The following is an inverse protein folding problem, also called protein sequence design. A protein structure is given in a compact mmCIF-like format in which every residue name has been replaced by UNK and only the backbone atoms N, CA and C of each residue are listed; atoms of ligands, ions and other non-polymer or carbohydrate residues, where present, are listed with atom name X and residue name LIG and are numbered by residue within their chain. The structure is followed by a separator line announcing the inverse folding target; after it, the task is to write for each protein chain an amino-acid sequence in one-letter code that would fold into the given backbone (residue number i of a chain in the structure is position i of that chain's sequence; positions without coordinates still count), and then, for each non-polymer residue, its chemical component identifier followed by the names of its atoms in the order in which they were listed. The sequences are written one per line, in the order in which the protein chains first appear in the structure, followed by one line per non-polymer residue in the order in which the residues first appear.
data_IF_337966440706
#
_entry.id   IF_337966440706
#
_cell.length_a   1.000
_cell.length_b   1.000
_cell.length_c   1.000
_cell.angle_alpha   90.00
_cell.angle_beta   90.00
_cell.angle_gamma   90.00
#
_symmetry.space_group_name_H-M   'P 1'
#
loop_
_entity.id
_entity.type
_entity.pdbx_description
1 polymer ?
#
# COMPACT_ATOMS: atom_id res chain seq x y z
N UNK A 1 89.07 -12.97 59.58
CA UNK A 1 88.58 -13.91 60.60
C UNK A 1 87.13 -13.47 60.22
N UNK A 2 86.69 -15.07 60.37
CA UNK A 2 84.99 -14.92 60.46
C UNK A 2 83.83 -14.47 60.28
N UNK A 3 82.76 -13.65 59.48
CA UNK A 3 81.92 -12.75 59.80
C UNK A 3 80.47 -14.06 60.30
N UNK A 4 79.72 -13.30 60.66
CA UNK A 4 78.44 -14.16 60.84
C UNK A 4 77.42 -13.30 59.95
N UNK A 5 76.09 -14.64 59.76
CA UNK A 5 75.70 -14.60 58.91
C UNK A 5 74.17 -15.62 59.01
N UNK A 6 72.59 -15.08 59.09
CA UNK A 6 71.77 -15.64 59.55
C UNK A 6 71.22 -16.61 58.46
N UNK A 7 71.03 -17.89 59.20
CA UNK A 7 70.23 -18.83 57.78
C UNK A 7 69.23 -18.87 57.45
N UNK A 8 68.11 -18.40 56.65
CA UNK A 8 66.97 -18.28 56.03
C UNK A 8 66.32 -19.59 55.88
N UNK A 9 65.44 -20.13 56.04
CA UNK A 9 64.56 -21.24 55.60
C UNK A 9 63.54 -21.12 55.39
N UNK A 10 63.01 -21.33 53.81
CA UNK A 10 61.79 -21.46 53.13
C UNK A 10 60.29 -22.19 53.70
N UNK A 11 59.25 -21.23 53.30
CA UNK A 11 57.46 -22.00 54.20
C UNK A 11 57.03 -22.98 53.00
N UNK A 12 56.27 -23.99 53.25
CA UNK A 12 55.89 -25.00 52.18
C UNK A 12 55.17 -24.67 51.02
N UNK A 13 54.93 -24.95 50.00
CA UNK A 13 53.94 -24.79 48.62
C UNK A 13 52.63 -25.18 48.98
N UNK A 14 51.73 -24.58 48.33
CA UNK A 14 50.36 -24.97 48.08
C UNK A 14 50.51 -26.02 47.33
N UNK A 15 48.77 -27.12 47.58
CA UNK A 15 49.11 -28.15 46.57
C UNK A 15 48.09 -28.14 45.14
N UNK A 16 48.09 -28.60 44.19
CA UNK A 16 47.98 -28.47 42.88
C UNK A 16 46.22 -28.36 42.47
N UNK A 17 46.10 -27.79 41.60
CA UNK A 17 44.30 -27.24 40.90
C UNK A 17 44.15 -28.67 40.26
N UNK A 18 42.92 -28.78 40.24
CA UNK A 18 42.09 -30.03 39.65
C UNK A 18 41.97 -29.60 38.06
N UNK A 19 42.33 -30.68 36.93
CA UNK A 19 42.68 -30.55 35.67
C UNK A 19 41.21 -30.65 34.78
N UNK A 20 41.44 -29.57 33.42
CA UNK A 20 41.02 -29.27 32.43
C UNK A 20 39.62 -30.25 31.45
N UNK A 21 39.99 -32.04 32.17
CA UNK A 21 39.30 -32.60 31.29
C UNK A 21 37.43 -32.72 31.84
N UNK A 22 37.37 -32.31 33.58
CA UNK A 22 36.31 -32.42 33.67
C UNK A 22 35.04 -31.58 32.93
N UNK A 23 35.46 -30.40 32.61
CA UNK A 23 35.28 -28.99 32.12
C UNK A 23 34.32 -29.45 30.83
N UNK A 24 34.52 -30.56 30.00
CA UNK A 24 34.09 -30.46 28.54
C UNK A 24 33.10 -31.54 28.58
N UNK A 25 32.59 -32.26 29.28
CA UNK A 25 30.89 -33.13 29.00
C UNK A 25 29.78 -32.11 29.20
N UNK A 26 29.41 -31.47 28.52
CA UNK A 26 27.96 -30.60 28.51
C UNK A 26 27.15 -30.86 27.08
N UNK A 27 26.10 -31.49 27.01
CA UNK A 27 25.44 -31.70 25.98
C UNK A 27 25.13 -30.17 25.27
N UNK A 28 25.32 -29.83 24.34
CA UNK A 28 24.57 -28.83 23.07
C UNK A 28 23.17 -29.41 23.57
N UNK A 29 22.43 -28.14 23.94
CA UNK A 29 21.14 -28.67 24.41
C UNK A 29 20.47 -27.08 24.22
N UNK A 30 20.92 -26.13 24.04
CA UNK A 30 20.29 -24.50 24.06
C UNK A 30 19.87 -23.89 22.13
N UNK A 31 18.94 -24.81 21.79
CA UNK A 31 19.11 -23.89 20.64
C UNK A 31 18.02 -24.23 19.67
N UNK A 32 16.48 -24.09 20.80
CA UNK A 32 15.19 -24.28 20.74
C UNK A 32 14.46 -23.41 21.46
N UNK A 33 15.07 -22.80 22.39
CA UNK A 33 13.68 -22.01 23.34
C UNK A 33 13.98 -20.55 23.10
N UNK A 34 14.92 -20.18 22.00
CA UNK A 34 14.88 -18.67 21.64
C UNK A 34 14.05 -18.11 20.88
N UNK A 35 13.68 -19.51 20.00
CA UNK A 35 12.72 -18.89 18.92
C UNK A 35 11.22 -18.89 19.04
N UNK A 36 10.74 -19.39 19.99
CA UNK A 36 9.46 -19.28 20.84
C UNK A 36 9.65 -17.83 21.46
N UNK A 37 10.59 -17.51 22.15
CA UNK A 37 10.68 -16.49 23.05
C UNK A 37 10.48 -15.22 22.25
N UNK A 38 11.16 -15.26 21.07
CA UNK A 38 11.17 -13.91 20.00
C UNK A 38 10.15 -14.64 19.54
N UNK A 39 9.33 -15.20 18.59
CA UNK A 39 7.98 -15.00 18.42
C UNK A 39 7.07 -14.85 19.43
N UNK A 40 7.08 -15.02 20.82
CA UNK A 40 5.81 -14.45 21.70
C UNK A 40 6.22 -12.96 22.04
N UNK A 41 7.23 -12.72 21.96
CA UNK A 41 7.69 -11.14 22.17
C UNK A 41 7.24 -10.16 20.92
N UNK A 42 7.56 -10.59 19.96
CA UNK A 42 7.38 -10.28 18.60
C UNK A 42 5.50 -9.91 18.77
N UNK A 43 5.11 -11.02 18.95
CA UNK A 43 3.37 -10.91 18.87
C UNK A 43 3.03 -9.98 19.70
N UNK A 44 3.69 -9.67 21.65
CA UNK A 44 3.37 -9.00 22.25
C UNK A 44 3.13 -7.45 21.85
N UNK A 45 4.75 -7.69 20.90
CA UNK A 45 4.91 -6.27 20.50
C UNK A 45 4.07 -5.59 19.30
N UNK A 46 3.59 -6.28 18.45
CA UNK A 46 2.64 -6.20 17.69
C UNK A 46 1.08 -5.64 18.26
N UNK A 47 1.16 -6.34 19.65
CA UNK A 47 -0.38 -6.15 20.45
C UNK A 47 -0.12 -5.08 21.12
N UNK A 48 1.11 -3.93 21.48
CA UNK A 48 1.08 -2.86 21.95
C UNK A 48 -0.08 -2.16 21.68
N UNK A 49 -0.97 -1.45 22.79
CA UNK A 49 -1.65 -0.06 22.29
C UNK A 49 -1.01 0.25 21.23
N UNK A 50 0.05 1.00 21.11
CA UNK A 50 0.66 2.08 20.00
C UNK A 50 0.43 1.70 18.94
N UNK A 51 1.10 0.23 19.04
CA UNK A 51 0.80 -0.70 17.55
C UNK A 51 -0.91 -0.79 16.62
N UNK A 52 -1.77 -1.10 17.72
CA UNK A 52 -2.65 -1.17 17.67
C UNK A 52 -3.80 0.33 17.00
N UNK A 53 -3.52 1.44 17.85
CA UNK A 53 -3.29 2.49 17.12
C UNK A 53 -2.91 2.86 16.01
N UNK A 54 -1.67 2.62 15.82
CA UNK A 54 -1.43 2.92 14.31
C UNK A 54 -1.55 1.63 12.81
N UNK A 55 -3.10 0.95 13.72
CA UNK A 55 -3.97 0.53 12.54
C UNK A 55 -5.64 0.84 12.75
N UNK A 56 -5.50 1.90 13.69
CA UNK A 56 -6.82 2.38 13.24
C UNK A 56 -6.46 3.36 12.51
N UNK A 57 -8.02 3.21 11.52
CA UNK A 57 -7.94 4.34 10.67
C UNK A 57 -8.70 5.21 10.70
N UNK A 58 -8.04 6.41 10.25
CA UNK A 58 -9.26 7.82 10.99
C UNK A 58 -10.79 7.96 10.71
N UNK A 59 -11.56 8.59 11.46
CA UNK A 59 -13.28 8.47 11.77
C UNK A 59 -13.41 8.82 10.02
N UNK A 60 -12.72 9.75 9.76
CA UNK A 60 -12.75 10.16 8.47
C UNK A 60 -12.52 9.57 7.24
N UNK A 61 -12.47 7.69 7.62
CA UNK A 61 -11.60 6.77 6.46
C UNK A 61 -13.49 6.72 5.69
N UNK A 62 -12.82 5.97 4.62
CA UNK A 62 -13.46 5.54 3.97
C UNK A 62 -13.70 3.70 4.30
N UNK A 63 -14.53 3.10 4.01
CA UNK A 63 -14.90 1.47 4.64
C UNK A 63 -14.39 1.02 3.45
N UNK A 64 -14.20 -0.40 3.71
CA UNK A 64 -13.27 -1.38 2.74
C UNK A 64 -14.22 -1.30 1.49
N UNK A 65 -15.38 -1.86 2.04
CA UNK A 65 -16.51 -1.94 0.87
C UNK A 65 -16.79 -0.58 -0.03
N UNK A 66 -16.50 0.50 0.40
CA UNK A 66 -16.90 1.89 0.29
C UNK A 66 -15.52 1.86 -0.81
N UNK A 67 -14.35 1.53 -0.52
CA UNK A 67 -12.98 1.56 -1.35
C UNK A 67 -12.93 0.60 -2.74
N UNK A 68 -13.76 -0.90 -2.37
CA UNK A 68 -13.96 -1.23 -3.46
C UNK A 68 -15.03 -1.14 -4.74
N UNK A 69 -16.11 -0.06 -4.35
CA UNK A 69 -17.04 0.36 -4.85
C UNK A 69 -16.12 1.43 -6.12
N UNK A 70 -15.56 2.43 -5.30
CA UNK A 70 -14.57 3.02 -5.62
C UNK A 70 -13.67 3.13 -7.05
N UNK A 71 -12.64 2.20 -6.69
CA UNK A 71 -11.61 1.46 -7.27
C UNK A 71 -12.44 0.43 -8.57
N UNK A 72 -13.07 -0.25 -8.26
CA UNK A 72 -14.12 -1.23 -9.59
C UNK A 72 -14.48 -0.64 -10.24
N UNK A 73 -15.71 1.01 -9.95
CA UNK A 73 -16.17 1.67 -10.06
C UNK A 73 -15.80 2.49 -11.71
N UNK A 74 -14.07 2.99 -11.36
CA UNK A 74 -12.82 3.52 -11.66
C UNK A 74 -12.59 2.76 -12.86
N UNK A 75 -12.35 1.21 -12.63
CA UNK A 75 -11.83 0.00 -13.75
C UNK A 75 -12.85 -0.12 -14.63
N UNK A 76 -14.03 -0.19 -14.04
CA UNK A 76 -15.39 -0.10 -14.94
C UNK A 76 -15.62 0.65 -16.13
N UNK A 77 -15.37 1.78 -15.96
CA UNK A 77 -15.19 2.85 -16.63
C UNK A 77 -14.13 3.15 -17.64
N UNK A 78 -12.99 2.54 -17.03
CA UNK A 78 -11.83 2.81 -18.36
C UNK A 78 -12.23 1.42 -19.46
N UNK A 79 -12.49 0.71 -18.39
CA UNK A 79 -12.89 -0.58 -19.67
C UNK A 79 -13.92 -0.10 -20.15
N UNK A 80 -15.38 0.64 -20.13
CA UNK A 80 -16.18 1.17 -21.17
C UNK A 80 -15.26 1.92 -22.39
N UNK A 81 -14.91 2.82 -21.84
CA UNK A 81 -13.71 3.77 -22.88
C UNK A 81 -13.16 2.93 -23.75
N UNK A 82 -12.88 1.92 -23.25
CA UNK A 82 -11.85 1.19 -24.21
C UNK A 82 -12.83 0.26 -24.81
N UNK A 83 -13.73 0.14 -24.53
CA UNK A 83 -14.71 -1.15 -25.37
C UNK A 83 -15.78 -0.09 -26.43
N UNK A 84 -16.17 0.93 -25.81
CA UNK A 84 -16.60 2.38 -26.68
C UNK A 84 -15.51 2.77 -28.23
N UNK A 85 -14.09 2.87 -27.74
CA UNK A 85 -13.22 3.02 -28.65
C UNK A 85 -12.65 1.87 -29.56
N UNK A 86 -12.92 0.80 -29.61
CA UNK A 86 -12.68 -0.42 -30.20
C UNK A 86 -13.59 -0.66 -30.72
N UNK A 87 -15.02 -0.75 -30.44
CA UNK A 87 -16.01 -0.37 -31.26
C UNK A 87 -16.00 0.53 -32.41
N UNK A 88 -15.45 1.44 -31.92
CA UNK A 88 -15.37 2.59 -33.43
C UNK A 88 -14.22 2.48 -34.19
N UNK A 89 -13.34 1.94 -34.27
CA UNK A 89 -12.44 1.14 -34.78
C UNK A 89 -12.91 -0.34 -35.75
N UNK A 90 -13.73 -0.99 -34.91
CA UNK A 90 -14.06 -2.19 -35.53
C UNK A 90 -15.35 -1.89 -36.32
N UNK A 91 -15.85 -1.12 -36.28
CA UNK A 91 -17.14 -0.72 -37.40
C UNK A 91 -17.05 0.60 -38.45
N UNK A 92 -15.03 1.24 -38.20
CA UNK A 92 -15.53 1.99 -38.93
C UNK A 92 -15.98 3.49 -38.49
N UNK A 93 -17.08 3.48 -37.25
CA UNK A 93 -17.47 4.62 -37.43
C UNK A 93 -16.84 5.73 -35.89
N UNK A 94 -15.99 6.36 -36.85
CA UNK A 94 -15.22 7.49 -36.37
C UNK A 94 -16.09 8.49 -34.85
N UNK A 95 -17.32 8.52 -34.73
CA UNK A 95 -18.13 9.34 -33.76
C UNK A 95 -17.37 8.47 -32.57
N UNK A 96 -17.60 7.36 -32.30
CA UNK A 96 -17.07 6.54 -31.22
C UNK A 96 -16.04 6.81 -30.44
N UNK A 97 -15.47 7.35 -31.46
CA UNK A 97 -13.97 7.07 -30.97
C UNK A 97 -13.96 8.45 -30.14
N UNK A 98 -14.69 9.58 -30.81
CA UNK A 98 -15.02 10.92 -29.78
C UNK A 98 -15.60 10.68 -28.82
N UNK A 99 -16.84 9.84 -28.35
CA UNK A 99 -17.27 9.23 -27.55
C UNK A 99 -16.50 9.14 -26.65
N UNK A 100 -15.18 8.15 -26.29
CA UNK A 100 -14.50 7.69 -25.22
C UNK A 100 -13.43 8.57 -24.90
N UNK A 101 -13.06 9.94 -26.17
CA UNK A 101 -12.40 11.26 -25.59
C UNK A 101 -13.36 12.37 -25.17
N UNK A 102 -14.82 12.24 -25.19
CA UNK A 102 -15.64 12.67 -24.39
C UNK A 102 -16.04 12.10 -23.05
N UNK A 103 -15.53 10.77 -22.44
CA UNK A 103 -15.59 10.44 -21.29
C UNK A 103 -14.74 10.54 -20.34
N UNK A 104 -13.20 10.78 -21.16
CA UNK A 104 -12.06 11.45 -20.12
C UNK A 104 -12.17 12.21 -19.15
N UNK A 105 -13.28 13.17 -19.43
CA UNK A 105 -13.29 14.08 -18.03
C UNK A 105 -13.71 13.93 -16.30
N UNK A 106 -15.17 12.91 -16.79
CA UNK A 106 -15.97 12.30 -15.73
C UNK A 106 -14.72 11.35 -15.15
N UNK A 107 -14.01 10.68 -15.59
CA UNK A 107 -12.60 9.97 -15.48
C UNK A 107 -11.52 10.83 -14.61
N UNK A 108 -11.43 11.98 -15.13
CA UNK A 108 -10.33 12.48 -14.50
C UNK A 108 -11.24 13.04 -13.09
N UNK A 109 -12.57 13.35 -13.03
CA UNK A 109 -13.52 13.95 -11.92
C UNK A 109 -13.33 12.38 -10.40
N UNK A 110 -13.51 11.17 -11.50
CA UNK A 110 -13.33 9.90 -10.31
C UNK A 110 -11.99 10.15 -9.86
N UNK A 111 -11.05 10.29 -10.49
CA UNK A 111 -9.90 10.43 -9.83
C UNK A 111 -9.37 11.35 -8.72
N UNK A 112 -10.11 12.95 -9.19
CA UNK A 112 -10.21 13.92 -7.77
C UNK A 112 -10.61 13.59 -6.71
N UNK A 113 -11.60 12.51 -6.88
CA UNK A 113 -12.54 12.26 -5.82
C UNK A 113 -11.52 11.00 -4.96
N UNK A 114 -11.00 9.95 -5.27
CA UNK A 114 -10.23 8.87 -5.02
C UNK A 114 -9.09 9.44 -4.47
N UNK A 115 -8.82 9.99 -5.10
CA UNK A 115 -7.14 11.36 -4.45
C UNK A 115 -7.60 11.99 -3.25
N UNK A 116 -8.75 12.30 -3.12
CA UNK A 116 -9.15 12.84 -1.95
C UNK A 116 -9.57 12.10 -0.70
N UNK A 117 -10.48 11.09 -1.29
CA UNK A 117 -10.55 9.82 -0.31
C UNK A 117 -9.66 9.28 0.31
N UNK A 118 -8.13 9.09 -0.64
CA UNK A 118 -6.88 8.40 -0.36
C UNK A 118 -5.96 9.14 0.92
N UNK A 119 -6.51 10.70 0.72
CA UNK A 119 -6.02 11.37 1.56
C UNK A 119 -7.19 11.84 2.69
N UNK A 120 -7.91 10.93 2.93
CA UNK A 120 -8.69 10.72 4.36
C UNK A 120 -9.87 11.92 4.18
N UNK A 121 -10.03 12.79 3.01
CA UNK A 121 -10.87 13.96 3.15
C UNK A 121 -10.36 15.29 3.54
N UNK A 122 -8.79 14.95 3.57
CA UNK A 122 -8.26 16.08 4.15
C UNK A 122 -8.81 17.82 3.65
N UNK A 123 -8.94 18.37 4.19
CA UNK A 123 -9.10 19.93 4.43
C UNK A 123 -8.43 21.03 3.12
N UNK A 124 -7.01 20.47 3.25
CA UNK A 124 -5.79 20.87 2.68
C UNK A 124 -6.12 20.49 1.15
N UNK A 125 -7.05 19.37 0.38
CA UNK A 125 -7.24 18.99 -0.28
C UNK A 125 -8.20 19.20 -0.99
N UNK A 126 -9.67 20.45 -0.69
CA UNK A 126 -10.80 20.65 -0.13
C UNK A 126 -11.14 21.20 -2.09
N UNK A 127 -10.03 21.64 -3.08
CA UNK A 127 -9.74 22.26 -4.26
C UNK A 127 -10.18 20.97 -4.98
N UNK A 128 -9.85 19.61 -4.35
CA UNK A 128 -10.25 18.42 -5.32
C UNK A 128 -11.94 18.27 -5.62
N UNK A 129 -12.53 18.37 -4.91
CA UNK A 129 -13.89 17.89 -4.88
C UNK A 129 -14.45 19.40 -5.42
N UNK A 130 -13.99 20.86 -5.38
CA UNK A 130 -14.55 21.87 -6.44
C UNK A 130 -14.23 21.14 -8.28
N UNK A 131 -13.00 20.56 -8.13
CA UNK A 131 -12.45 20.07 -9.64
C UNK A 131 -13.19 18.91 -10.19
N UNK A 132 -13.64 18.19 -9.15
CA UNK A 132 -14.49 16.88 -9.62
C UNK A 132 -16.19 17.32 -10.22
N UNK A 133 -16.76 18.08 -9.43
CA UNK A 133 -17.46 19.33 -9.95
C UNK A 133 -17.56 19.61 -11.50
N UNK A 134 -16.44 20.44 -11.54
CA UNK A 134 -16.31 21.11 -12.97
C UNK A 134 -16.22 20.17 -13.75
N UNK A 135 -15.27 18.60 -13.54
CA UNK A 135 -15.00 17.98 -14.51
C UNK A 135 -16.53 17.06 -14.49
N UNK A 136 -16.88 16.72 -13.36
CA UNK A 136 -18.33 16.55 -14.06
C UNK A 136 -19.07 17.21 -15.08
N UNK A 137 -19.12 18.37 -14.46
CA UNK A 137 -19.91 19.23 -15.73
C UNK A 137 -19.25 19.60 -16.92
N UNK A 138 -18.03 19.43 -17.22
CA UNK A 138 -17.60 19.43 -18.37
C UNK A 138 -17.37 18.16 -19.20
N UNK A 139 -17.34 16.72 -18.29
CA UNK A 139 -17.84 15.73 -18.89
C UNK A 139 -19.05 15.08 -19.23
N UNK A 140 -20.23 15.68 -18.73
CA UNK A 140 -21.47 15.39 -19.25
C UNK A 140 -21.38 16.75 -20.60
N UNK A 141 -21.03 17.71 -20.45
CA UNK A 141 -21.16 18.55 -21.41
C UNK A 141 -20.41 18.03 -22.91
N UNK A 142 -19.67 17.54 -22.72
CA UNK A 142 -18.29 16.60 -23.61
C UNK A 142 -18.92 15.23 -24.11
N UNK A 143 -19.52 14.74 -23.19
CA UNK A 143 -20.59 13.38 -23.52
C UNK A 143 -21.59 13.50 -24.29
N UNK A 144 -22.76 14.50 -23.84
CA UNK A 144 -23.81 15.16 -24.80
C UNK A 144 -23.51 15.86 -26.31
N UNK A 145 -22.21 16.40 -26.18
CA UNK A 145 -21.56 16.83 -27.86
C UNK A 145 -21.38 15.56 -28.56
N UNK A 146 -20.47 14.38 -28.21
CA UNK A 146 -20.15 13.16 -28.89
C UNK A 146 -21.42 12.53 -29.38
N UNK A 147 -21.98 12.51 -28.40
CA UNK A 147 -23.51 11.79 -28.59
C UNK A 147 -24.48 12.27 -29.78
N UNK A 148 -24.61 13.81 -29.32
CA UNK A 148 -25.09 14.55 -30.94
C UNK A 148 -24.57 14.55 -32.03
N UNK A 149 -23.29 14.17 -32.27
CA UNK A 149 -22.79 14.07 -33.54
C UNK A 149 -22.84 12.69 -33.91
N UNK A 150 -22.83 11.45 -32.96
CA UNK A 150 -22.65 10.20 -33.69
C UNK A 150 -24.62 10.36 -33.77
N UNK A 151 -25.79 10.81 -33.48
CA UNK A 151 -26.62 11.35 -33.50
C UNK A 151 -27.30 11.76 -35.04
N UNK A 152 -26.11 12.97 -35.15
CA UNK A 152 -26.24 13.80 -36.83
C UNK A 152 -25.87 12.74 -37.98
N UNK A 153 -25.02 12.13 -37.40
CA UNK A 153 -24.00 10.96 -38.14
C UNK A 153 -25.08 9.85 -38.85
N UNK A 154 -25.76 9.23 -38.15
CA UNK A 154 -26.42 7.94 -37.87
C UNK A 154 -27.82 8.35 -38.81
N UNK A 155 -28.59 10.17 -38.42
CA UNK A 155 -29.78 10.14 -39.57
C UNK A 155 -28.93 10.84 -41.02
N UNK A 156 -27.75 10.83 -40.78
CA UNK A 156 -27.41 11.22 -42.75
C UNK A 156 -27.20 10.02 -43.13
N UNK A 157 -26.69 8.63 -42.38
CA UNK A 157 -26.82 7.55 -43.15
C UNK A 157 -28.08 7.00 -43.26
N UNK A 158 -28.68 7.34 -42.91
CA UNK A 158 -30.44 6.73 -42.95
C UNK A 158 -31.05 7.04 -44.54
N UNK A 159 -30.84 8.70 -44.55
CA UNK A 159 -30.91 9.33 -45.52
C UNK A 159 -30.37 9.23 -47.12
N UNK A 160 -28.89 8.36 -47.12
CA UNK A 160 -28.13 8.01 -48.35
C UNK A 160 -28.72 6.63 -48.62
N UNK A 161 -29.34 5.52 -47.68
CA UNK A 161 -29.71 4.24 -48.27
C UNK A 161 -30.61 3.93 -48.80
#
# INVERSE_FOLDING_TARGET
MASLRLVAALAPSPPPSPSRRELQRQPSAVRLASGVALAAAAVTAAAAPPALAALSEPANALSLPTWAVHVSSVAEWVTAMWLVWDYGERTGLKGWKGLSWGMVPLLGGAMCACTWHFFYNSESLDVLVALQGALTVIGNITMCIAAYRIFKASKEGSQSS
#
